data_IF_048561277062
#
_entry.id   IF_048561277062
#
_cell.length_a   1.000
_cell.length_b   1.000
_cell.length_c   1.000
_cell.angle_alpha   90.00
_cell.angle_beta   90.00
_cell.angle_gamma   90.00
#
_symmetry.space_group_name_H-M   'P 1'
#
loop_
_entity.id
_entity.type
_entity.pdbx_description
1 polymer ?
#
# COMPACT_ATOMS: atom_id res chain seq x y z
N UNK A 1 5.30 14.09 14.92
CA UNK A 1 5.79 12.96 15.07
C UNK A 1 6.90 13.11 13.25
N UNK A 2 7.93 12.55 13.20
CA UNK A 2 8.63 12.27 11.57
C UNK A 2 8.39 11.34 11.13
N UNK A 3 7.96 11.13 9.97
CA UNK A 3 7.46 10.10 9.15
C UNK A 3 9.03 10.11 8.03
N UNK A 4 9.84 9.29 8.05
CA UNK A 4 11.21 8.75 7.15
C UNK A 4 10.21 8.48 5.36
N UNK A 5 10.63 9.45 4.65
CA UNK A 5 9.66 8.61 3.48
C UNK A 5 11.01 8.32 2.77
N UNK A 6 11.17 6.83 2.20
CA UNK A 6 11.90 6.40 1.42
C UNK A 6 11.34 6.20 0.07
N UNK A 7 10.39 6.37 -0.39
CA UNK A 7 9.64 6.31 -2.11
C UNK A 7 9.82 7.79 -2.46
N UNK A 8 9.52 7.78 -3.42
CA UNK A 8 9.12 9.15 -4.19
C UNK A 8 8.01 9.93 -3.64
N UNK A 9 6.35 9.23 -3.20
CA UNK A 9 5.88 9.43 -2.62
C UNK A 9 4.88 8.66 -1.41
N UNK A 10 4.50 8.96 -0.53
CA UNK A 10 3.47 8.05 -0.13
C UNK A 10 1.94 8.80 0.24
N UNK A 11 0.98 7.94 0.13
CA UNK A 11 -0.41 8.22 0.24
C UNK A 11 -1.10 8.08 1.30
N UNK A 12 -1.81 9.25 1.45
CA UNK A 12 -2.75 9.41 3.07
C UNK A 12 -2.96 8.06 3.88
N UNK A 13 -3.70 7.32 2.93
CA UNK A 13 -3.77 5.99 3.39
C UNK A 13 -2.81 4.72 3.76
N UNK A 14 -1.57 5.46 3.11
CA UNK A 14 -0.51 4.29 3.45
C UNK A 14 -0.03 4.67 4.58
N UNK A 15 0.41 6.31 4.62
CA UNK A 15 0.54 7.16 5.93
C UNK A 15 -0.38 6.80 7.20
N UNK A 16 -1.53 6.47 7.15
CA UNK A 16 -2.71 6.26 8.17
C UNK A 16 -2.53 4.78 8.48
N UNK A 17 -2.36 4.20 7.26
CA UNK A 17 -2.16 2.25 7.80
C UNK A 17 -0.86 2.25 8.04
N UNK A 18 0.44 2.75 8.22
CA UNK A 18 1.79 2.26 8.71
C UNK A 18 1.67 2.99 10.10
N UNK A 19 1.04 3.87 10.22
CA UNK A 19 0.90 4.83 11.87
C UNK A 19 -0.14 4.09 12.57
N UNK A 20 -0.48 2.64 12.18
CA UNK A 20 -1.53 2.51 12.52
C UNK A 20 -3.30 2.84 13.03
N UNK A 21 -3.45 4.11 12.27
CA UNK A 21 -4.27 4.60 12.90
C UNK A 21 -5.54 4.13 11.91
N UNK A 22 -5.21 3.31 10.96
CA UNK A 22 -6.35 2.44 10.32
C UNK A 22 -6.11 1.49 9.90
N UNK A 23 -6.61 0.43 10.24
CA UNK A 23 -6.24 -1.13 10.06
C UNK A 23 -6.82 -1.53 8.49
N UNK A 24 -7.48 -1.30 8.27
CA UNK A 24 -8.20 -1.56 6.93
C UNK A 24 -8.14 -0.32 5.53
N UNK A 25 -8.06 -0.45 4.33
CA UNK A 25 -8.47 0.37 3.59
C UNK A 25 -9.73 0.66 3.21
N UNK A 26 -10.69 0.31 4.05
CA UNK A 26 -11.88 0.40 4.43
C UNK A 26 -12.70 0.85 5.58
N UNK A 27 -11.56 1.21 6.55
CA UNK A 27 -11.61 1.80 7.81
C UNK A 27 -11.65 3.33 7.26
N UNK A 28 -10.52 3.78 6.44
CA UNK A 28 -10.22 5.02 5.64
C UNK A 28 -11.33 6.15 5.54
N UNK A 29 -12.75 5.22 4.92
CA UNK A 29 -13.65 6.15 4.48
C UNK A 29 -14.32 6.43 5.62
N UNK A 30 -14.48 5.95 7.01
CA UNK A 30 -15.10 5.89 7.69
C UNK A 30 -14.52 7.28 8.56
N UNK A 31 -12.92 7.07 8.81
CA UNK A 31 -11.88 7.91 9.23
C UNK A 31 -12.05 9.13 9.01
N UNK A 32 -11.55 9.00 7.20
CA UNK A 32 -11.90 10.56 7.06
C UNK A 32 -13.47 11.49 7.17
N UNK A 33 -14.06 10.54 7.50
CA UNK A 33 -15.37 11.35 7.76
C UNK A 33 -15.96 11.65 8.98
N UNK A 34 -15.88 11.34 9.62
CA UNK A 34 -15.51 11.13 11.45
C UNK A 34 -14.18 12.21 11.58
N UNK A 35 -13.18 12.21 11.34
CA UNK A 35 -12.17 13.05 11.74
C UNK A 35 -11.54 14.32 10.67
N UNK A 36 -10.98 14.97 11.42
CA UNK A 36 -10.37 16.36 10.05
C UNK A 36 -9.19 15.77 9.75
N UNK A 37 -8.66 16.21 8.45
CA UNK A 37 -7.02 15.49 8.15
C UNK A 37 -7.16 16.73 7.46
N UNK A 38 -5.96 17.56 7.75
CA UNK A 38 -5.15 18.67 7.13
C UNK A 38 -3.71 18.04 6.77
N UNK A 39 -3.85 18.56 5.36
CA UNK A 39 -2.70 18.61 4.87
C UNK A 39 -1.78 20.45 4.53
N UNK A 40 -0.52 20.35 5.08
CA UNK A 40 -0.15 21.96 4.99
C UNK A 40 -0.85 22.75 4.86
N UNK A 41 -2.44 22.25 6.75
CA UNK A 41 -3.23 23.46 6.75
C UNK A 41 -4.95 23.46 5.65
N UNK A 42 -4.63 23.02 4.96
CA UNK A 42 -6.08 22.69 4.00
C UNK A 42 -6.72 21.36 4.48
N UNK A 43 -7.97 21.34 4.45
CA UNK A 43 -8.54 20.23 5.06
C UNK A 43 -8.49 19.19 3.56
N UNK A 44 -8.00 18.35 3.98
CA UNK A 44 -8.11 16.99 2.53
C UNK A 44 -9.00 16.04 3.38
N UNK A 45 -9.80 15.27 2.73
CA UNK A 45 -10.88 14.17 2.70
C UNK A 45 -10.24 13.20 1.68
N UNK A 46 -9.31 13.61 0.87
CA UNK A 46 -8.87 12.04 0.05
C UNK A 46 -7.77 11.25 0.51
N UNK A 47 -7.89 10.00 0.57
CA UNK A 47 -7.32 9.13 1.04
C UNK A 47 -6.25 8.54 0.02
N UNK A 48 -6.22 9.10 -1.10
CA UNK A 48 -5.18 8.54 -2.52
C UNK A 48 -4.61 9.98 -2.21
N UNK A 49 -4.63 11.10 -1.83
CA UNK A 49 -3.13 12.13 -1.62
C UNK A 49 -2.57 11.60 -1.84
N UNK A 50 -1.47 12.24 -2.55
CA UNK A 50 0.42 11.82 -2.51
C UNK A 50 1.10 13.05 -1.81
N UNK A 51 1.13 12.57 -0.49
CA UNK A 51 2.61 13.48 -0.10
C UNK A 51 3.75 12.81 -0.52
N UNK A 52 4.85 13.96 -0.64
CA UNK A 52 6.14 14.24 -0.88
C UNK A 52 6.59 14.48 0.68
N UNK A 53 8.06 14.08 0.80
CA UNK A 53 8.77 14.79 1.67
C UNK A 53 8.68 16.36 1.39
N UNK A 54 8.58 17.09 2.88
CA UNK A 54 8.15 18.04 3.25
C UNK A 54 6.94 18.25 3.68
N UNK A 55 5.83 17.84 3.27
CA UNK A 55 4.71 17.57 3.79
C UNK A 55 4.21 17.77 4.74
N UNK A 56 3.67 18.32 6.00
CA UNK A 56 3.20 18.05 6.72
C UNK A 56 1.21 17.81 7.08
N UNK A 57 1.16 16.90 7.80
CA UNK A 57 -0.51 16.31 7.98
C UNK A 57 -0.58 16.51 9.45
N UNK A 58 -1.38 17.30 10.07
CA UNK A 58 -2.49 17.69 10.86
C UNK A 58 -3.88 16.66 11.23
N UNK A 59 -3.98 16.65 12.53
CA UNK A 59 -5.14 15.68 12.40
C UNK A 59 -5.44 15.95 14.06
N UNK A 60 -6.35 17.20 14.57
CA UNK A 60 -6.21 17.76 15.44
C UNK A 60 -7.34 17.27 16.98
N UNK A 61 -7.99 16.17 16.24
CA UNK A 61 -8.86 15.56 16.59
C UNK A 61 -8.17 14.24 17.77
N UNK A 62 -6.94 13.73 17.60
CA UNK A 62 -5.99 12.96 17.63
C UNK A 62 -4.89 13.70 18.35
N UNK A 63 -4.81 15.05 17.90
CA UNK A 63 -3.49 15.55 18.55
C UNK A 63 -1.99 15.23 17.70
N UNK A 64 -2.11 14.75 16.77
CA UNK A 64 -0.94 14.01 15.39
C UNK A 64 -0.75 15.28 14.62
N UNK A 65 0.24 15.44 14.75
CA UNK A 65 1.23 16.34 13.76
C UNK A 65 1.83 15.44 12.94
N UNK A 66 2.21 15.20 12.01
CA UNK A 66 2.84 14.67 10.89
C UNK A 66 4.07 15.21 10.10
N UNK A 67 4.96 15.02 10.33
CA UNK A 67 6.19 15.88 9.15
C UNK A 67 6.80 14.76 8.30
N UNK A 68 6.92 14.49 6.86
CA UNK A 68 7.28 13.68 6.06
C UNK A 68 8.74 14.80 5.39
N UNK A 69 10.12 13.74 6.06
CA UNK A 69 11.56 13.64 6.36
C UNK A 69 12.10 13.10 5.34
N UNK A 70 12.95 13.66 4.69
CA UNK A 70 13.84 12.26 4.20
C UNK A 70 14.91 11.82 4.70
N UNK A 71 15.12 10.24 4.84
CA UNK A 71 15.81 9.24 5.72
C UNK A 71 17.33 9.77 5.03
N UNK A 72 18.32 9.56 5.95
CA UNK A 72 19.81 9.39 5.64
C UNK A 72 20.16 8.72 4.67
N UNK A 73 21.04 9.01 4.00
CA UNK A 73 21.45 8.32 2.77
C UNK A 73 22.29 6.91 2.98
N UNK A 74 22.41 6.99 4.15
CA UNK A 74 23.30 5.71 4.26
C UNK A 74 22.05 4.45 4.71
N UNK A 75 20.89 5.15 5.61
CA UNK A 75 19.68 4.43 5.46
C UNK A 75 18.95 3.90 3.93
N UNK A 76 18.98 4.62 3.24
CA UNK A 76 18.48 4.53 1.89
C UNK A 76 19.07 3.58 1.14
N UNK A 77 20.69 3.14 1.36
CA UNK A 77 21.38 2.26 0.74
C UNK A 77 21.09 0.89 1.68
N UNK A 78 21.09 0.66 3.08
CA UNK A 78 20.75 -0.51 3.10
C UNK A 78 19.65 -0.94 2.79
N UNK A 79 18.33 -0.13 2.96
CA UNK A 79 17.33 -0.38 2.53
C UNK A 79 17.10 -1.23 0.75
N UNK A 80 17.43 -0.24 -0.33
CA UNK A 80 17.73 -0.78 -1.65
C UNK A 80 18.56 -2.16 -1.32
N UNK A 81 20.15 -2.62 -0.64
CA UNK A 81 20.04 -4.07 -0.57
C UNK A 81 19.36 -4.73 0.15
N UNK A 82 18.20 -4.68 0.75
CA UNK A 82 17.53 -5.67 1.57
C UNK A 82 16.24 -5.49 0.39
N UNK A 83 16.20 -4.93 -0.24
CA UNK A 83 14.95 -4.93 -1.83
C UNK A 83 15.54 -5.70 -2.33
N UNK A 84 16.49 -5.59 -3.07
CA UNK A 84 17.32 -6.32 -4.10
C UNK A 84 17.84 -7.75 -3.86
N UNK A 85 18.13 -7.82 -2.61
CA UNK A 85 18.03 -9.25 -1.69
C UNK A 85 16.70 -9.97 -2.32
N UNK A 86 15.76 -9.49 -1.45
CA UNK A 86 14.15 -9.77 -1.66
C UNK A 86 13.67 -9.95 -3.19
N UNK A 87 14.37 -9.41 -4.42
CA UNK A 87 13.63 -9.16 -5.57
C UNK A 87 14.50 -10.45 -6.11
N UNK A 88 16.17 -11.11 -5.55
CA UNK A 88 16.23 -12.29 -5.73
C UNK A 88 16.08 -13.74 -5.17
N UNK A 89 15.80 -13.62 -4.16
CA UNK A 89 14.91 -14.54 -3.57
C UNK A 89 13.83 -14.45 -4.36
N UNK A 90 13.02 -13.75 -4.18
CA UNK A 90 11.62 -13.90 -5.17
C UNK A 90 11.37 -14.66 -6.48
N UNK A 91 12.76 -14.23 -7.27
CA UNK A 91 13.11 -14.69 -8.58
C UNK A 91 13.49 -16.33 -8.13
N UNK A 92 13.88 -16.74 -7.66
CA UNK A 92 14.56 -18.00 -7.13
C UNK A 92 13.61 -18.79 -6.76
N UNK A 93 12.68 -18.27 -5.81
CA UNK A 93 11.21 -19.36 -5.41
C UNK A 93 10.64 -19.24 -6.57
N UNK A 94 10.45 -18.13 -7.62
CA UNK A 94 9.36 -18.52 -9.00
C UNK A 94 10.12 -19.34 -9.47
N UNK A 95 11.51 -19.41 -9.98
CA UNK A 95 11.82 -20.57 -10.78
C UNK A 95 11.96 -22.06 -9.99
N UNK A 96 11.78 -22.27 -8.86
CA UNK A 96 11.86 -23.00 -8.04
C UNK A 96 10.52 -24.08 -8.19
N UNK A 97 9.31 -23.28 -8.10
CA UNK A 97 7.76 -23.24 -7.95
C UNK A 97 7.59 -23.78 -9.55
N UNK A 98 8.57 -23.30 -10.25
CA UNK A 98 7.72 -23.25 -11.67
C UNK A 98 8.56 -24.93 -12.52
N UNK A 99 9.63 -25.36 -11.87
CA UNK A 99 9.78 -26.69 -11.70
C UNK A 99 9.12 -27.79 -10.87
N UNK A 100 8.04 -27.36 -9.75
CA UNK A 100 7.21 -28.11 -9.28
C UNK A 100 6.08 -28.69 -9.92
N UNK A 101 5.72 -27.15 -10.61
CA UNK A 101 4.18 -27.48 -11.43
C UNK A 101 4.74 -28.45 -12.67
N UNK A 102 5.49 -28.75 -13.44
CA UNK A 102 5.94 -29.46 -14.34
C UNK A 102 6.04 -30.95 -14.47
N UNK A 103 5.90 -31.58 -12.80
CA UNK A 103 5.87 -32.55 -12.69
C UNK A 103 4.62 -33.13 -12.31
N UNK A 104 3.54 -32.08 -11.88
CA UNK A 104 1.90 -32.91 -11.77
C UNK A 104 1.22 -32.23 -12.83
N UNK A 105 1.63 -32.02 -13.66
CA UNK A 105 0.44 -31.80 -14.67
C UNK A 105 -0.01 -33.17 -15.11
N UNK A 106 -0.97 -33.98 -14.43
CA UNK A 106 -2.01 -34.91 -15.18
C UNK A 106 -3.15 -34.41 -15.58
N UNK A 107 -3.46 -34.87 -17.32
CA UNK A 107 -4.54 -33.93 -17.73
C UNK A 107 -5.92 -34.23 -16.84
N UNK A 108 -6.60 -33.38 -16.61
CA UNK A 108 -7.53 -32.89 -15.90
C UNK A 108 -8.65 -32.41 -17.45
N UNK A 109 -9.17 -33.48 -17.48
CA UNK A 109 -10.45 -32.56 -18.90
C UNK A 109 -11.42 -32.08 -17.59
N UNK A 110 -11.66 -30.85 -18.27
CA UNK A 110 -12.75 -29.29 -17.74
C UNK A 110 -13.73 -29.38 -18.65
N UNK A 111 -15.30 -29.99 -18.47
CA UNK A 111 -16.25 -29.96 -19.17
C UNK A 111 -16.72 -28.35 -19.34
N UNK A 112 -17.04 -27.62 -20.61
CA UNK A 112 -17.81 -26.55 -20.84
C UNK A 112 -17.85 -25.57 -19.79
N UNK A 113 -17.90 -24.20 -20.17
CA UNK A 113 -18.14 -23.10 -19.60
C UNK A 113 -19.38 -22.86 -19.49
N UNK A 114 -20.54 -22.62 -18.47
CA UNK A 114 -21.32 -22.08 -17.80
C UNK A 114 -20.99 -20.58 -17.94
N UNK A 115 -22.05 -20.17 -19.29
CA UNK A 115 -22.00 -18.62 -18.98
C UNK A 115 -23.21 -18.32 -18.10
N UNK A 116 -23.08 -17.15 -16.98
CA UNK A 116 -23.64 -16.55 -16.66
C UNK A 116 -25.08 -16.22 -16.38
N UNK A 117 -26.13 -16.28 -16.42
CA UNK A 117 -27.12 -15.74 -16.94
C UNK A 117 -27.18 -14.05 -16.87
N UNK A 118 -27.78 -13.66 -17.50
CA UNK A 118 -27.88 -11.68 -17.93
C UNK A 118 -29.46 -11.58 -17.71
N UNK A 119 -29.22 -11.39 -16.58
CA UNK A 119 -30.73 -10.28 -16.43
C UNK A 119 -31.42 -9.27 -17.69
N UNK A 120 -32.01 -9.18 -18.55
CA UNK A 120 -32.70 -8.12 -19.37
C UNK A 120 -33.12 -7.04 -18.18
N UNK A 121 -33.19 -5.56 -17.85
CA UNK A 121 -33.22 -4.37 -16.88
C UNK A 121 -34.84 -4.35 -17.67
N UNK A 122 -35.33 -3.87 -16.67
CA UNK A 122 -36.87 -3.36 -16.50
C UNK A 122 -37.03 -2.08 -17.27
#
# INVERSE_FOLDING_TARGET
MEYKLFEEFITLQALLKELGITHSGGAIKSFLSEHSVYFNGELESRRGKKLRIGDKIDIPDMNIDILLTQPTSEEQEEYQADKVEKERIAKLVKEMNKGIKKDNSKPTSSPKSKQAPRFPGR
#
